data_IF_383429392048
#
_entry.id   IF_383429392048
#
_cell.length_a   1.000
_cell.length_b   1.000
_cell.length_c   1.000
_cell.angle_alpha   90.00
_cell.angle_beta   90.00
_cell.angle_gamma   90.00
#
_symmetry.space_group_name_H-M   'P 1'
#
loop_
_entity.id
_entity.type
_entity.pdbx_description
1 polymer ?
#
# COMPACT_ATOMS: atom_id res chain seq x y z
N UNK A 1 -10.51 -20.98 5.27
CA UNK A 1 -10.26 -19.65 5.32
C UNK A 1 -9.01 -18.72 6.18
N UNK A 2 -7.87 -19.58 6.96
CA UNK A 2 -6.48 -19.10 6.75
C UNK A 2 -5.99 -19.23 5.43
N UNK A 3 -6.07 -20.33 4.57
CA UNK A 3 -5.37 -20.52 3.13
C UNK A 3 -5.63 -19.35 2.60
N UNK A 4 -6.83 -18.87 2.31
CA UNK A 4 -7.44 -17.67 1.50
C UNK A 4 -6.24 -16.28 2.19
N UNK A 5 -6.51 -16.23 3.29
CA UNK A 5 -5.57 -15.34 4.32
C UNK A 5 -4.02 -14.86 3.85
N UNK A 6 -3.33 -15.78 3.72
CA UNK A 6 -2.17 -16.23 3.64
C UNK A 6 -1.71 -16.09 2.55
N UNK A 7 -2.87 -16.63 1.32
CA UNK A 7 -2.52 -16.31 -0.18
C UNK A 7 -2.36 -14.91 -0.41
N UNK A 8 -3.64 -14.35 0.02
CA UNK A 8 -3.77 -12.69 0.21
C UNK A 8 -2.47 -12.06 0.44
N UNK A 9 -2.34 -12.48 1.98
CA UNK A 9 -0.90 -11.20 2.27
C UNK A 9 0.46 -11.75 1.32
N UNK A 10 0.36 -12.74 1.21
CA UNK A 10 2.06 -13.18 0.20
C UNK A 10 1.48 -12.19 -1.28
N UNK A 11 0.51 -12.16 -1.75
CA UNK A 11 0.38 -11.42 -2.71
C UNK A 11 -0.07 -9.80 -2.68
N UNK A 12 -0.38 -9.40 -1.36
CA UNK A 12 -0.23 -7.57 -1.30
C UNK A 12 1.58 -8.02 -0.76
N UNK A 13 2.05 -8.19 -0.18
CA UNK A 13 3.36 -8.37 0.40
C UNK A 13 4.57 -8.07 -0.56
N UNK A 14 3.96 -9.39 -2.20
CA UNK A 14 4.53 -8.73 -3.45
C UNK A 14 4.23 -7.20 -3.94
N UNK A 15 3.34 -7.00 -4.36
CA UNK A 15 2.84 -5.63 -4.95
C UNK A 15 3.59 -4.92 -3.55
N UNK A 16 3.60 -4.55 -2.68
CA UNK A 16 4.35 -3.33 -1.87
C UNK A 16 5.54 -3.39 -2.12
N UNK A 17 6.07 -4.76 -1.57
CA UNK A 17 7.42 -4.51 -1.76
C UNK A 17 8.42 -4.52 -3.06
N UNK A 18 7.34 -4.40 -4.29
CA UNK A 18 7.82 -3.57 -5.93
C UNK A 18 7.59 -2.37 -5.85
N UNK A 19 6.39 -1.88 -5.26
CA UNK A 19 5.94 -0.98 -4.96
C UNK A 19 6.50 0.15 -4.35
N UNK A 20 6.85 -0.28 -3.01
CA UNK A 20 7.72 0.45 -2.36
C UNK A 20 9.01 0.83 -2.33
N UNK A 21 9.68 -0.50 -3.02
CA UNK A 21 11.25 -0.62 -3.84
C UNK A 21 11.33 0.49 -4.59
N UNK A 22 10.04 0.44 -5.71
CA UNK A 22 10.46 1.95 -6.65
C UNK A 22 10.39 3.54 -6.20
N UNK A 23 9.39 3.69 -4.92
CA UNK A 23 9.52 4.54 -4.01
C UNK A 23 10.64 5.31 -3.01
N UNK A 24 11.50 4.14 -2.83
CA UNK A 24 12.95 4.10 -2.02
C UNK A 24 14.11 4.27 -2.61
N UNK A 25 13.73 4.03 -4.06
CA UNK A 25 14.98 4.16 -5.42
C UNK A 25 14.57 5.47 -5.86
N UNK A 26 13.25 6.34 -5.88
CA UNK A 26 13.12 7.38 -6.53
C UNK A 26 12.76 7.27 -7.81
N UNK A 27 11.87 6.11 -8.36
CA UNK A 27 11.94 5.78 -9.50
C UNK A 27 11.25 6.46 -10.31
N UNK A 28 11.65 7.28 -11.63
CA UNK A 28 10.25 7.44 -12.70
C UNK A 28 9.65 6.36 -13.12
N UNK A 29 8.30 6.59 -13.76
CA UNK A 29 7.61 7.89 -13.41
C UNK A 29 6.82 8.22 -12.40
N UNK A 30 7.03 7.02 -11.43
CA UNK A 30 6.65 7.30 -9.92
C UNK A 30 6.86 8.01 -9.02
N UNK A 31 7.87 8.73 -8.81
CA UNK A 31 8.37 9.85 -8.41
C UNK A 31 8.08 11.08 -9.25
N UNK A 32 7.64 11.24 -10.25
CA UNK A 32 6.86 12.41 -10.72
C UNK A 32 5.57 12.64 -10.57
N UNK A 33 4.82 11.67 -10.20
CA UNK A 33 3.58 11.43 -9.96
C UNK A 33 3.35 11.81 -8.66
N UNK A 34 3.89 11.76 -7.72
CA UNK A 34 4.40 12.03 -6.29
C UNK A 34 4.85 13.45 -5.98
N UNK A 35 5.59 14.11 -6.68
CA UNK A 35 5.82 15.22 -7.26
C UNK A 35 4.97 16.13 -7.15
N UNK A 36 4.02 15.89 -8.30
CA UNK A 36 2.59 16.60 -9.03
C UNK A 36 1.75 16.63 -7.77
N UNK A 37 1.66 15.69 -6.57
CA UNK A 37 0.71 15.82 -5.70
C UNK A 37 1.35 16.28 -4.82
N UNK A 38 2.34 16.95 -4.52
CA UNK A 38 3.01 17.78 -3.58
C UNK A 38 4.01 17.13 -2.60
N UNK A 39 4.29 16.00 -3.24
CA UNK A 39 4.88 14.70 -2.43
C UNK A 39 6.25 14.65 -2.43
N UNK A 40 7.25 15.50 -1.91
CA UNK A 40 8.90 15.75 -1.67
C UNK A 40 9.70 14.23 -1.90
N UNK A 41 10.41 14.37 -2.36
CA UNK A 41 11.84 13.43 -2.63
C UNK A 41 11.73 11.86 -1.19
N UNK A 42 12.01 12.98 -0.07
CA UNK A 42 11.96 12.70 1.38
C UNK A 42 11.00 11.97 1.77
N UNK A 43 9.52 12.00 1.71
CA UNK A 43 8.29 11.67 2.01
C UNK A 43 8.16 10.39 1.00
N UNK A 44 8.32 10.89 -0.13
CA UNK A 44 8.25 9.78 -1.31
C UNK A 44 9.34 8.17 -0.30
N UNK A 45 10.49 8.58 -0.05
CA UNK A 45 11.04 7.55 0.53
C UNK A 45 10.57 6.44 1.63
N UNK A 46 10.31 7.91 2.48
CA UNK A 46 9.44 7.20 3.36
C UNK A 46 8.14 6.72 3.38
N UNK A 47 7.24 6.80 2.38
CA UNK A 47 6.41 6.01 1.98
C UNK A 47 6.57 4.89 1.72
N UNK A 48 7.80 5.00 0.79
CA UNK A 48 8.42 3.59 0.11
C UNK A 48 8.85 2.82 1.25
N UNK A 49 9.81 3.56 2.16
CA UNK A 49 10.28 2.43 3.50
C UNK A 49 8.99 1.83 4.10
N UNK A 50 7.88 2.41 4.34
CA UNK A 50 6.63 1.91 5.25
C UNK A 50 5.69 0.84 4.42
N UNK A 51 6.14 1.08 3.04
CA UNK A 51 5.62 0.21 1.95
C UNK A 51 6.31 -1.26 1.95
N UNK A 52 7.94 -1.59 2.23
CA UNK A 52 8.64 -2.01 2.41
C UNK A 52 8.37 -2.75 3.43
N UNK A 53 8.42 -2.37 4.65
CA UNK A 53 8.32 -2.37 6.29
C UNK A 53 7.24 -3.63 6.40
N UNK A 54 5.86 -3.00 5.78
CA UNK A 54 4.40 -3.58 5.49
C UNK A 54 4.54 -4.63 4.92
N UNK A 55 5.04 -4.95 3.89
CA UNK A 55 5.14 -6.26 2.64
C UNK A 55 6.27 -7.51 3.41
N UNK A 56 7.23 -7.06 4.27
CA UNK A 56 8.25 -7.83 5.29
C UNK A 56 7.21 -8.18 6.54
N UNK A 57 6.61 -7.52 6.89
CA UNK A 57 5.21 -7.76 8.08
C UNK A 57 4.69 -8.41 7.67
N UNK A 58 4.01 -8.54 6.52
CA UNK A 58 2.89 -9.63 6.19
C UNK A 58 3.72 -10.66 5.47
N UNK A 59 4.71 -10.55 5.03
CA UNK A 59 5.72 -12.40 5.07
C UNK A 59 6.00 -13.10 6.14
N UNK A 60 6.78 -12.04 6.96
CA UNK A 60 6.91 -12.80 8.71
C UNK A 60 5.37 -13.07 9.40
N UNK A 61 4.78 -12.35 8.90
CA UNK A 61 3.04 -12.86 9.76
C UNK A 61 2.64 -14.11 9.24
N UNK A 62 3.06 -15.16 8.07
CA UNK A 62 3.07 -16.42 7.67
C UNK A 62 3.35 -17.01 9.14
N UNK A 63 4.51 -16.72 9.76
CA UNK A 63 4.93 -17.58 11.38
C UNK A 63 4.26 -16.34 12.58
N UNK A 64 3.72 -15.35 12.49
CA UNK A 64 3.40 -14.80 13.63
C UNK A 64 2.56 -13.40 13.30
N UNK A 65 1.03 -14.19 13.39
CA UNK A 65 0.22 -13.59 12.76
C UNK A 65 -0.50 -12.08 13.33
N UNK A 66 0.13 -11.70 14.62
CA UNK A 66 -0.01 -10.58 15.29
C UNK A 66 0.90 -9.28 13.91
N UNK A 67 1.53 -9.65 13.89
CA UNK A 67 2.77 -8.87 12.74
C UNK A 67 2.15 -8.95 11.39
N UNK A 68 1.43 -10.35 11.06
CA UNK A 68 0.51 -9.41 9.83
C UNK A 68 -0.88 -8.27 10.02
N UNK A 69 -1.19 -8.51 11.25
CA UNK A 69 -2.72 -7.97 11.10
C UNK A 69 -2.03 -6.43 11.46
N UNK A 70 -0.70 -6.47 12.15
CA UNK A 70 -0.21 -5.15 12.10
C UNK A 70 -0.28 -4.17 10.92
N UNK A 71 0.89 -5.11 10.06
CA UNK A 71 1.23 -4.35 8.87
C UNK A 71 -0.39 -4.50 7.77
N UNK A 72 -0.80 -5.45 7.48
CA UNK A 72 -2.12 -4.80 6.93
C UNK A 72 -2.66 -3.60 7.16
N UNK A 73 -2.75 -3.40 9.34
CA UNK A 73 -3.62 -2.09 8.93
C UNK A 73 -2.36 -0.88 9.14
N UNK A 74 -1.51 -0.86 8.89
CA UNK A 74 -0.23 -0.24 8.57
C UNK A 74 -0.58 0.43 6.98
N UNK A 75 -0.24 -0.54 6.19
CA UNK A 75 -0.47 -0.18 4.81
C UNK A 75 -2.26 0.22 4.89
N UNK A 76 -3.17 -0.25 4.98
CA UNK A 76 -4.40 -0.07 4.73
C UNK A 76 -4.61 1.51 5.60
N UNK A 77 -3.83 2.32 6.16
CA UNK A 77 -3.86 3.44 6.64
C UNK A 77 -3.15 4.74 5.62
N UNK A 78 -1.86 3.89 5.51
CA UNK A 78 -1.01 4.70 4.50
C UNK A 78 -1.69 4.95 2.93
N UNK A 79 -2.61 4.17 2.75
CA UNK A 79 -3.28 4.29 1.25
C UNK A 79 -4.01 5.18 1.65
N UNK A 80 -5.12 4.94 2.77
CA UNK A 80 -6.31 5.99 2.85
C UNK A 80 -5.56 7.37 3.13
N UNK A 81 -3.85 7.67 3.22
CA UNK A 81 -3.21 8.67 3.10
C UNK A 81 -3.33 9.00 1.71
N UNK A 82 -2.83 8.24 0.97
CA UNK A 82 -2.98 7.95 -0.29
C UNK A 82 -4.09 8.47 -1.33
N UNK A 83 -5.06 8.34 -1.02
CA UNK A 83 -6.52 8.47 -1.50
C UNK A 83 -6.90 9.68 -1.24
N UNK A 84 -6.23 9.84 0.38
CA UNK A 84 -6.58 11.92 0.19
C UNK A 84 -6.07 12.87 -0.38
N UNK A 85 -4.55 12.60 -0.55
CA UNK A 85 -3.93 13.43 -1.30
C UNK A 85 -4.77 13.75 -3.33
N UNK A 86 -5.21 12.10 -3.30
CA UNK A 86 -5.69 12.39 -4.90
C UNK A 86 -6.83 12.97 -4.83
N UNK A 87 -7.36 13.24 -4.03
CA UNK A 87 -8.78 13.74 -3.54
C UNK A 87 -8.54 15.34 -3.60
N UNK A 88 -7.66 15.99 -2.99
CA UNK A 88 -6.73 16.78 -2.79
C UNK A 88 -6.31 17.46 -4.15
N UNK A 89 -6.07 16.61 -5.08
CA UNK A 89 -5.47 17.12 -6.25
C UNK A 89 -6.55 16.36 -7.52
N UNK A 90 -7.87 16.09 -6.53
CA UNK A 90 -8.87 16.53 -7.84
C UNK A 90 -8.44 15.23 -9.12
N UNK A 91 -7.88 14.32 -8.30
CA UNK A 91 -7.43 13.38 -9.47
C UNK A 91 -8.96 12.06 -10.49
N UNK A 92 -9.86 12.12 -9.46
CA UNK A 92 -10.98 11.17 -10.25
C UNK A 92 -11.87 11.79 -11.07
N UNK A 93 -11.39 13.26 -10.96
CA UNK A 93 -12.30 14.14 -11.86
C UNK A 93 -11.81 14.38 -13.39
N UNK A 94 -10.25 14.17 -13.31
CA UNK A 94 -9.27 14.23 -14.69
C UNK A 94 -8.78 12.54 -15.44
N UNK A 95 -9.61 12.55 -16.15
CA UNK A 95 -9.22 11.05 -16.70
C UNK A 95 -7.63 10.33 -17.56
N UNK A 96 -7.10 11.70 -17.40
CA UNK A 96 -5.51 11.37 -17.64
C UNK A 96 -5.09 10.73 -16.03
N UNK A 97 -5.30 11.43 -14.89
CA UNK A 97 -4.91 10.71 -13.84
C UNK A 97 -5.44 10.25 -12.91
N UNK A 98 -6.71 9.19 -13.62
CA UNK A 98 -7.79 8.80 -12.72
C UNK A 98 -7.52 7.38 -12.32
N UNK A 99 -6.41 6.85 -13.46
CA UNK A 99 -5.75 5.43 -13.31
C UNK A 99 -4.23 5.69 -12.49
N UNK A 100 -4.12 6.79 -11.99
CA UNK A 100 -3.28 6.59 -10.50
C UNK A 100 -3.96 6.87 -9.10
N UNK A 101 -5.00 7.51 -9.29
CA UNK A 101 -5.75 8.03 -8.16
C UNK A 101 -7.13 6.06 -7.88
N UNK A 102 -6.93 5.71 -8.12
CA UNK A 102 -7.67 4.25 -8.93
C UNK A 102 -6.70 3.05 -7.71
N UNK A 103 -5.46 3.36 -7.99
CA UNK A 103 -4.93 2.17 -8.02
C UNK A 103 -4.81 1.78 -6.13
N UNK A 104 -4.53 3.54 -5.50
CA UNK A 104 -4.34 3.07 -3.94
C UNK A 104 -5.71 2.79 -3.41
N UNK A 105 -7.19 3.28 -4.03
CA UNK A 105 -8.06 2.05 -3.86
C UNK A 105 -8.53 1.11 -4.02
N UNK A 106 -8.40 0.69 -4.93
CA UNK A 106 -7.99 -0.93 -4.99
C UNK A 106 -7.47 -1.53 -4.11
N UNK A 107 -6.05 -1.31 -3.60
CA UNK A 107 -5.18 -1.73 -3.05
C UNK A 107 -5.60 -1.15 -1.24
N UNK A 108 -6.15 -0.65 -0.94
CA UNK A 108 -6.66 -0.04 0.33
C UNK A 108 -8.03 -1.33 0.80
N UNK A 109 -8.60 -1.55 -0.20
CA UNK A 109 -9.45 -2.51 -0.34
C UNK A 109 -8.68 -3.71 -0.10
N UNK A 110 -8.18 -4.14 -0.87
CA UNK A 110 -7.57 -5.86 -0.88
C UNK A 110 -6.59 -5.50 0.44
N UNK A 111 -5.99 -4.28 0.91
CA UNK A 111 -5.46 -4.51 2.49
C UNK A 111 -6.27 -4.93 3.48
N UNK A 112 -7.42 -3.76 3.47
CA UNK A 112 -8.56 -3.82 4.96
C UNK A 112 -8.89 -5.46 4.70
N UNK A 113 -9.42 -5.90 3.10
CA UNK A 113 -9.77 -7.43 3.46
C UNK A 113 -9.11 -8.40 3.40
N UNK A 114 -7.79 -8.22 3.39
CA UNK A 114 -6.60 -9.05 3.58
C UNK A 114 -6.54 -8.65 5.63
N UNK A 115 -7.04 -7.73 5.85
CA UNK A 115 -6.63 -7.24 7.53
C UNK A 115 -7.81 -7.87 8.12
N UNK A 116 -9.37 -7.93 7.70
CA UNK A 116 -10.54 -8.58 7.85
C UNK A 116 -10.50 -9.94 8.35
N UNK A 117 -10.02 -10.60 6.92
CA UNK A 117 -9.53 -12.01 7.01
C UNK A 117 -8.33 -12.71 8.07
N UNK A 118 -7.53 -11.97 8.56
CA UNK A 118 -6.40 -12.11 9.30
C UNK A 118 -7.00 -12.01 10.85
N UNK A 119 -7.95 -11.21 11.21
CA UNK A 119 -8.45 -10.37 12.10
C UNK A 119 -9.90 -12.03 12.30
N UNK A 120 -10.61 -12.38 11.63
CA UNK A 120 -11.41 -12.93 11.43
C UNK A 120 -10.95 -14.86 11.38
N UNK A 121 -9.51 -15.01 11.32
CA UNK A 121 -9.05 -16.01 11.67
C UNK A 121 -7.89 -16.02 13.07
N UNK A 122 -8.35 -15.38 13.28
CA UNK A 122 -7.62 -15.31 14.78
C UNK A 122 -7.65 -16.08 16.08
#
# INVERSE_FOLDING_TARGET
>A
MAFVANTLSTLVALIFLLAGAQKVLLRDPVTANLLRLGVGPTMTRSIGALEVAGALGLAAGIWFKPLAITAATGLTLLLLGAVGFHLRARDFTHRRHRSHAVAPVVLAVVTGTTMALLLATS
#
